data_IF_921421342210
#
_entry.id   IF_921421342210
#
_cell.length_a   1.000
_cell.length_b   1.000
_cell.length_c   1.000
_cell.angle_alpha   90.00
_cell.angle_beta   90.00
_cell.angle_gamma   90.00
#
_symmetry.space_group_name_H-M   'P 1'
#
loop_
_entity.id
_entity.type
_entity.pdbx_description
1 polymer ?
#
# COMPACT_ATOMS: atom_id res chain seq x y z
N UNK A 1 -27.88 -16.03 -11.67
CA UNK A 1 -27.94 -15.73 -11.53
C UNK A 1 -26.94 -15.07 -11.14
N UNK A 2 -26.83 -14.84 -10.91
CA UNK A 2 -26.15 -14.65 -10.51
C UNK A 2 -25.73 -14.06 -10.13
N UNK A 3 -25.05 -13.57 -10.04
CA UNK A 3 -24.27 -13.20 -10.21
C UNK A 3 -23.72 -12.69 -8.91
N UNK A 4 -23.00 -13.47 -9.14
CA UNK A 4 -22.40 -13.12 -8.38
C UNK A 4 -22.10 -11.95 -7.83
N UNK A 5 -22.50 -11.78 -7.17
CA UNK A 5 -21.78 -10.97 -6.31
C UNK A 5 -20.42 -10.98 -5.44
N UNK A 6 -19.44 -10.27 -6.34
CA UNK A 6 -18.42 -10.15 -5.65
C UNK A 6 -18.80 -9.64 -4.10
N UNK A 7 -18.04 -10.74 -3.28
CA UNK A 7 -17.55 -10.44 -2.11
C UNK A 7 -17.34 -9.11 -2.13
N UNK A 8 -17.91 -8.06 -1.01
CA UNK A 8 -17.33 -7.40 -0.53
C UNK A 8 -16.04 -7.87 0.07
N UNK A 9 -15.31 -7.22 -0.56
CA UNK A 9 -14.17 -7.74 -1.06
C UNK A 9 -12.74 -7.17 -0.26
N UNK A 10 -11.65 -8.18 -0.30
CA UNK A 10 -10.38 -7.80 0.50
C UNK A 10 -9.86 -6.63 -1.05
N UNK A 11 -9.30 -4.91 -0.50
CA UNK A 11 -9.25 -4.53 -1.36
C UNK A 11 -8.08 -4.96 -1.87
N UNK A 12 -7.46 -4.35 -3.10
CA UNK A 12 -6.90 -4.59 -3.81
C UNK A 12 -5.53 -3.53 -4.19
N UNK A 13 -4.57 -4.17 -3.67
CA UNK A 13 -3.46 -3.21 -3.58
C UNK A 13 -2.13 -3.74 -4.83
N UNK A 14 -1.38 -2.66 -5.10
CA UNK A 14 -0.25 -3.16 -5.73
C UNK A 14 0.36 -1.64 -5.78
N UNK A 15 1.81 -1.84 -5.64
CA UNK A 15 3.01 -1.13 -5.45
C UNK A 15 3.86 -0.28 -6.68
N UNK A 16 4.52 0.51 -6.57
CA UNK A 16 4.90 1.09 -8.16
C UNK A 16 6.48 0.58 -7.69
N UNK A 17 6.68 -0.13 -9.02
CA UNK A 17 8.28 -0.76 -9.07
C UNK A 17 9.23 0.32 -9.36
N UNK A 18 8.50 1.35 -10.48
CA UNK A 18 9.46 2.71 -9.68
C UNK A 18 8.56 4.12 -9.81
N UNK A 19 9.56 5.35 -9.98
CA UNK A 19 8.42 6.63 -10.23
C UNK A 19 7.98 6.77 -11.11
N UNK A 20 6.45 7.37 -11.21
CA UNK A 20 5.67 7.39 -11.91
C UNK A 20 4.84 8.34 -12.08
N UNK A 21 4.77 9.30 -13.13
CA UNK A 21 3.83 10.15 -12.99
C UNK A 21 2.25 9.84 -13.31
N UNK A 22 1.65 10.64 -12.28
CA UNK A 22 -0.04 9.99 -12.17
C UNK A 22 -0.84 11.52 -13.30
N UNK A 23 -2.39 10.46 -13.43
CA UNK A 23 -2.59 11.72 -14.40
C UNK A 23 -4.22 11.79 -14.06
N UNK A 24 -4.87 12.74 -14.19
CA UNK A 24 -6.89 12.69 -14.28
C UNK A 24 -7.30 11.90 -15.08
N UNK A 25 -6.35 11.20 -16.56
CA UNK A 25 -7.43 10.60 -17.64
C UNK A 25 -6.48 9.15 -17.15
N UNK A 26 -7.19 8.24 -18.02
CA UNK A 26 -6.05 6.88 -18.87
C UNK A 26 -5.77 7.49 -20.36
N UNK A 27 -4.98 8.21 -20.18
CA UNK A 27 -3.70 8.88 -21.69
C UNK A 27 -2.90 9.82 -21.07
N UNK A 28 -1.92 9.22 -21.65
CA UNK A 28 -0.53 9.96 -21.88
C UNK A 28 -0.43 11.75 -22.28
N UNK A 29 -1.40 11.66 -22.71
CA UNK A 29 -1.74 13.11 -22.95
C UNK A 29 -3.24 14.10 -22.31
N UNK A 30 -2.99 13.41 -21.41
CA UNK A 30 -4.14 13.97 -20.51
C UNK A 30 -3.10 14.77 -19.62
N UNK A 31 -3.91 15.36 -18.57
CA UNK A 31 -2.92 16.45 -17.65
C UNK A 31 -2.13 15.86 -16.81
N UNK A 32 -1.02 15.95 -16.74
CA UNK A 32 -0.14 15.40 -15.80
C UNK A 32 -0.23 15.73 -13.75
N UNK A 33 -0.25 15.30 -12.96
CA UNK A 33 -0.73 15.45 -11.63
C UNK A 33 0.46 15.74 -10.91
N UNK A 34 0.63 14.99 -10.74
CA UNK A 34 2.16 14.81 -10.02
C UNK A 34 2.87 13.56 -10.11
N UNK A 35 4.27 13.04 -9.55
CA UNK A 35 4.78 11.84 -9.84
C UNK A 35 4.52 11.05 -8.12
N UNK A 36 4.40 9.94 -8.65
CA UNK A 36 4.04 9.08 -7.31
C UNK A 36 5.83 7.94 -7.08
N UNK A 37 6.18 7.46 -5.75
CA UNK A 37 7.81 7.73 -5.87
C UNK A 37 7.60 5.91 -5.92
N UNK A 38 8.77 5.25 -6.15
CA UNK A 38 9.11 3.71 -6.58
C UNK A 38 8.75 3.50 -5.05
N UNK A 39 8.44 2.33 -4.46
CA UNK A 39 7.62 1.80 -3.17
C UNK A 39 6.07 2.65 -2.79
N UNK A 40 5.56 3.19 -3.36
CA UNK A 40 4.76 3.62 -2.51
C UNK A 40 3.57 2.39 -3.30
N UNK A 41 2.58 2.57 -1.87
CA UNK A 41 1.65 1.25 -2.78
C UNK A 41 0.56 1.83 -2.88
N UNK A 42 -0.70 1.62 -3.65
CA UNK A 42 -2.02 2.34 -3.96
C UNK A 42 -2.92 1.30 -4.05
N UNK A 43 -3.87 1.63 -3.93
CA UNK A 43 -4.91 0.38 -4.06
C UNK A 43 -5.47 1.02 -5.41
N UNK A 44 -5.75 -0.33 -5.97
CA UNK A 44 -6.38 -0.78 -7.57
C UNK A 44 -7.97 -0.58 -7.44
N UNK A 45 -8.22 0.54 -8.16
CA UNK A 45 -9.95 0.77 -8.16
C UNK A 45 -10.34 0.47 -9.41
N UNK A 46 -10.05 0.95 -10.45
CA UNK A 46 -10.54 0.26 -11.91
C UNK A 46 -8.90 -0.20 -12.93
N UNK A 47 -9.38 -1.40 -13.50
CA UNK A 47 -7.75 -1.68 -14.46
C UNK A 47 -8.92 -2.01 -15.94
N UNK A 48 -7.75 -0.91 -16.96
CA UNK A 48 -7.93 -0.77 -18.01
C UNK A 48 -6.99 -1.27 -18.88
N UNK A 49 -7.50 -1.26 -20.26
CA UNK A 49 -5.78 -2.08 -20.46
C UNK A 49 -4.77 -0.92 -20.60
N UNK A 50 -3.70 -1.32 -20.20
CA UNK A 50 -2.87 -0.53 -19.92
C UNK A 50 -2.58 0.51 -19.26
N UNK A 51 -3.10 0.73 -18.45
CA UNK A 51 -4.00 1.71 -17.68
C UNK A 51 -4.58 1.27 -16.38
N UNK A 52 -4.14 2.06 -14.85
CA UNK A 52 -5.10 1.49 -14.04
C UNK A 52 -5.17 3.04 -13.48
N UNK A 53 -6.54 2.91 -13.13
CA UNK A 53 -7.32 3.96 -11.74
C UNK A 53 -6.85 3.66 -10.62
N UNK A 54 -5.64 4.45 -9.62
CA UNK A 54 -5.40 4.24 -8.79
C UNK A 54 -5.93 5.25 -7.15
N UNK A 55 -5.88 4.64 -6.13
CA UNK A 55 -6.15 5.58 -4.74
C UNK A 55 -4.25 5.87 -3.97
N UNK A 56 -4.62 6.70 -4.01
CA UNK A 56 -2.84 6.46 -2.84
C UNK A 56 -3.54 6.91 -1.46
N UNK A 57 -2.89 7.07 -0.31
CA UNK A 57 -2.97 6.88 1.24
C UNK A 57 -3.69 7.75 1.70
N UNK A 58 -3.14 9.19 0.25
CA UNK A 58 -3.82 10.41 0.55
C UNK A 58 -5.51 10.52 0.43
N UNK A 59 -5.77 9.31 -0.63
CA UNK A 59 -7.53 9.65 -0.99
C UNK A 59 -7.61 9.79 -2.26
N UNK A 60 -6.48 10.55 -3.12
CA UNK A 60 -6.64 10.73 -3.88
C UNK A 60 -7.15 9.30 -5.33
N UNK A 61 -7.55 9.92 -6.29
CA UNK A 61 -7.72 8.84 -7.59
C UNK A 61 -7.52 9.38 -8.64
N UNK A 62 -6.59 8.51 -9.26
CA UNK A 62 -5.70 9.41 -10.28
C UNK A 62 -5.65 8.02 -11.38
N UNK A 63 -4.80 8.27 -11.92
CA UNK A 63 -4.62 6.99 -13.58
C UNK A 63 -3.06 6.92 -13.93
N UNK A 64 -2.45 5.81 -13.65
CA UNK A 64 -0.98 5.87 -14.43
C UNK A 64 -1.26 4.24 -15.25
N UNK A 65 -0.18 4.57 -15.29
CA UNK A 65 0.32 3.18 -16.87
C UNK A 65 0.35 1.84 -16.06
N UNK A 66 -0.25 1.38 -15.92
CA UNK A 66 -0.17 -0.46 -15.71
C UNK A 66 1.38 -1.15 -15.39
N UNK A 67 2.25 -0.47 -16.79
CA UNK A 67 3.62 -0.35 -16.25
C UNK A 67 4.39 -0.53 -15.09
N UNK A 68 4.03 0.37 -14.71
CA UNK A 68 4.66 0.81 -13.65
C UNK A 68 4.64 0.26 -12.05
N UNK A 69 2.89 -0.61 -11.83
CA UNK A 69 2.74 -1.19 -10.88
C UNK A 69 3.31 -2.79 -10.53
N UNK A 70 3.49 -3.49 -9.49
CA UNK A 70 4.00 -4.63 -9.31
C UNK A 70 3.02 -5.10 -8.42
N UNK A 71 3.13 -6.60 -7.87
CA UNK A 71 2.19 -7.39 -7.13
C UNK A 71 2.62 -7.15 -5.64
N UNK A 72 4.36 -7.34 -5.51
CA UNK A 72 4.76 -6.73 -4.41
C UNK A 72 3.91 -5.98 -3.66
N UNK A 73 3.70 -6.12 -2.04
CA UNK A 73 2.94 -5.69 -1.46
C UNK A 73 4.19 -4.68 -0.34
N UNK A 74 3.61 -3.22 -0.39
CA UNK A 74 4.25 -2.57 0.67
C UNK A 74 3.18 -1.89 1.44
N UNK A 75 3.63 -1.42 2.64
CA UNK A 75 2.36 -0.51 3.50
C UNK A 75 3.02 0.84 3.75
N UNK A 76 2.11 1.84 3.63
CA UNK A 76 3.17 3.02 4.74
C UNK A 76 2.12 3.23 5.82
N UNK A 77 2.87 4.22 6.40
CA UNK A 77 2.67 4.08 8.18
C UNK A 77 1.81 5.43 8.00
N UNK A 78 0.80 5.54 8.57
CA UNK A 78 -0.43 6.65 8.89
C UNK A 78 -0.31 7.22 10.42
N UNK A 79 0.21 6.49 11.25
CA UNK A 79 0.21 7.07 12.59
C UNK A 79 1.47 7.80 12.53
N UNK A 80 1.30 8.95 13.75
CA UNK A 80 2.26 9.30 13.53
C UNK A 80 3.63 8.98 13.63
N UNK A 81 3.79 7.63 14.48
CA UNK A 81 4.80 6.34 14.60
C UNK A 81 4.13 5.31 15.05
N UNK A 82 4.81 4.03 14.18
CA UNK A 82 4.19 3.38 14.28
C UNK A 82 5.26 2.12 14.92
N UNK A 83 4.79 1.27 15.97
CA UNK A 83 5.91 0.72 16.85
C UNK A 83 5.76 -1.01 16.57
N UNK A 84 6.99 -1.10 16.27
CA UNK A 84 7.00 -3.11 15.37
C UNK A 84 7.90 -3.39 16.37
N UNK A 85 7.03 -4.33 17.02
CA UNK A 85 7.40 -5.67 17.81
C UNK A 85 7.76 -6.68 17.41
N UNK A 86 8.68 -7.18 18.10
CA UNK A 86 9.30 -8.64 18.41
C UNK A 86 7.74 -9.98 18.08
N UNK A 87 6.49 -9.45 18.43
CA UNK A 87 5.86 -10.45 18.08
C UNK A 87 4.41 -9.73 18.03
N UNK A 88 3.35 -10.37 18.00
CA UNK A 88 1.90 -9.91 17.79
C UNK A 88 1.38 -9.94 19.02
N UNK A 89 1.76 -8.57 19.63
CA UNK A 89 1.44 -9.16 21.30
C UNK A 89 1.87 -7.17 21.51
N UNK A 90 1.09 -6.73 22.52
CA UNK A 90 1.15 -5.34 22.75
C UNK A 90 2.04 -5.44 24.20
N UNK A 91 2.29 -6.41 24.88
CA UNK A 91 3.60 -6.80 25.52
C UNK A 91 5.05 -7.23 25.09
N UNK A 92 5.45 -7.51 23.64
CA UNK A 92 6.29 -7.79 23.30
C UNK A 92 7.21 -7.03 22.78
N UNK A 93 8.43 -7.15 23.02
CA UNK A 93 9.66 -6.29 22.76
C UNK A 93 9.45 -5.46 21.89
N UNK A 94 9.64 -3.73 21.95
CA UNK A 94 9.68 -2.83 20.82
C UNK A 94 11.35 -3.36 19.80
N UNK A 95 11.00 -3.70 18.57
CA UNK A 95 12.02 -3.87 17.78
C UNK A 95 12.44 -2.24 17.18
N UNK A 96 11.62 -1.62 16.20
CA UNK A 96 11.61 -0.43 15.98
C UNK A 96 10.81 0.42 16.03
N UNK A 97 10.73 1.48 15.50
CA UNK A 97 9.27 2.39 15.60
C UNK A 97 9.69 2.96 13.71
N UNK A 98 8.43 3.59 13.10
CA UNK A 98 8.77 3.82 11.93
C UNK A 98 7.56 5.00 11.82
N UNK A 99 8.06 6.65 11.50
CA UNK A 99 7.53 7.40 11.59
C UNK A 99 6.18 8.17 10.64
N UNK A 100 5.89 8.67 10.46
CA UNK A 100 4.84 8.77 9.38
C UNK A 100 5.18 8.74 8.05
N UNK A 101 4.71 8.28 7.15
CA UNK A 101 4.78 8.50 5.31
C UNK A 101 5.82 7.17 5.21
N UNK A 102 6.32 6.29 6.61
CA UNK A 102 7.49 5.61 5.98
C UNK A 102 6.73 4.30 5.30
N UNK A 103 7.22 3.93 4.26
CA UNK A 103 6.89 2.26 3.73
C UNK A 103 7.68 1.20 4.19
N UNK A 104 6.82 0.28 4.27
CA UNK A 104 7.45 -0.82 5.15
C UNK A 104 7.16 -1.88 4.01
N UNK A 105 7.79 -3.45 3.82
CA UNK A 105 7.55 -4.25 3.18
C UNK A 105 6.33 -5.11 3.94
N UNK A 106 5.04 -5.70 3.38
CA UNK A 106 4.55 -6.35 4.05
C UNK A 106 4.70 -7.92 3.47
N UNK A 107 4.98 -8.60 5.00
CA UNK A 107 5.40 -10.40 4.76
C UNK A 107 4.02 -10.94 4.48
N UNK A 108 3.25 -10.35 5.87
CA UNK A 108 2.35 -11.27 6.35
C UNK A 108 1.15 -10.41 6.79
N UNK A 109 -0.24 -10.70 6.67
CA UNK A 109 -1.28 -9.91 7.32
C UNK A 109 -1.43 -11.26 7.94
N UNK A 110 -1.47 -10.95 9.58
CA UNK A 110 -1.89 -11.81 11.15
C UNK A 110 -2.81 -11.68 11.22
N UNK A 111 -3.92 -12.27 12.05
CA UNK A 111 -5.43 -12.67 12.46
C UNK A 111 -5.03 -11.99 13.68
N UNK A 112 -6.06 -11.19 13.88
CA UNK A 112 -6.24 -10.68 15.25
C UNK A 112 -5.91 -8.87 15.17
N UNK A 113 -5.77 -8.62 14.10
CA UNK A 113 -5.07 -7.03 13.40
C UNK A 113 -3.93 -6.59 13.76
N UNK A 114 -3.00 -7.53 13.51
CA UNK A 114 -1.44 -7.53 13.81
C UNK A 114 -1.23 -7.36 11.48
N UNK A 115 0.18 -6.91 11.19
CA UNK A 115 0.70 -6.96 10.30
C UNK A 115 2.21 -7.24 10.10
N UNK A 116 2.94 -8.33 9.98
CA UNK A 116 4.58 -8.88 10.11
C UNK A 116 5.15 -8.15 8.79
N UNK A 117 6.11 -6.73 9.06
CA UNK A 117 6.43 -5.74 7.96
C UNK A 117 7.87 -6.00 8.05
N UNK A 118 8.55 -5.65 7.25
CA UNK A 118 9.89 -5.62 7.07
C UNK A 118 10.55 -3.75 6.70
N UNK A 119 11.50 -3.42 7.39
CA UNK A 119 12.47 -2.13 6.64
C UNK A 119 13.17 -2.70 5.72
N UNK A 120 13.68 -1.79 4.64
CA UNK A 120 14.80 -2.10 4.17
C UNK A 120 16.50 -2.19 4.71
N UNK A 121 16.10 -1.62 5.99
CA UNK A 121 17.46 -2.27 6.85
C UNK A 121 17.83 -3.66 7.35
N UNK A 122 16.54 -4.07 6.76
CA UNK A 122 16.67 -5.77 7.26
C UNK A 122 16.15 -6.13 8.62
N UNK A 123 15.57 -4.81 9.47
CA UNK A 123 14.75 -4.98 10.80
C UNK A 123 13.75 -5.70 9.84
N UNK A 124 12.81 -6.51 10.89
CA UNK A 124 11.46 -6.98 10.85
C UNK A 124 10.47 -7.53 11.96
N UNK A 125 9.37 -7.13 11.90
CA UNK A 125 8.64 -7.54 13.38
C UNK A 125 7.02 -7.00 12.80
N UNK A 126 6.31 -7.37 13.97
CA UNK A 126 4.91 -6.98 13.81
C UNK A 126 4.05 -5.30 14.18
N UNK A 127 3.35 -4.78 13.66
CA UNK A 127 2.64 -3.94 14.19
C UNK A 127 1.06 -3.97 14.24
N UNK A 128 0.45 -3.13 14.67
CA UNK A 128 -1.21 -2.99 14.25
C UNK A 128 -1.71 -2.23 13.00
N UNK A 129 -2.36 -3.22 12.82
CA UNK A 129 -3.35 -2.67 11.37
C UNK A 129 -3.82 -1.94 11.01
N UNK A 130 -3.46 -0.88 12.08
CA UNK A 130 -4.58 0.28 12.23
C UNK A 130 -4.07 1.70 12.05
N UNK A 131 -2.18 1.37 11.52
CA UNK A 131 -1.14 2.39 12.05
C UNK A 131 -0.75 2.21 10.95
N UNK A 132 -0.89 1.18 9.55
CA UNK A 132 -0.74 1.19 8.24
C UNK A 132 -1.69 1.43 7.33
N UNK A 133 -1.45 2.11 6.33
CA UNK A 133 -2.80 1.81 5.05
C UNK A 133 -2.01 1.15 3.89
N UNK A 134 -2.55 0.23 3.67
CA UNK A 134 -2.27 -0.60 2.21
C UNK A 134 -2.30 -2.28 2.40
N UNK A 135 -3.32 -2.60 3.52
CA UNK A 135 -3.40 -3.77 4.22
C UNK A 135 -4.72 -4.80 3.28
#
# INVERSE_FOLDING_TARGET
MFGLASPAHALDYRTLAEAAPVYDAPSAKSKPLFVVLAGTPVELVVSLEGWSKVRDNRGDLVWIEKKYLTEKRNVIVRAERAQVRAAADDKAALVFEAERDVVLELLEAVPGGWAKVSHRDGQSGFLKAPQVWGL
#
